data_IF_389521145050
#
_entry.id   IF_389521145050
#
_cell.length_a   1.000
_cell.length_b   1.000
_cell.length_c   1.000
_cell.angle_alpha   90.00
_cell.angle_beta   90.00
_cell.angle_gamma   90.00
#
_symmetry.space_group_name_H-M   'P 1'
#
loop_
_entity.id
_entity.type
_entity.pdbx_description
1 polymer ?
#
# COMPACT_ATOMS: atom_id res chain seq x y z
N UNK A 1 -15.90 21.76 23.62
CA UNK A 1 -15.88 20.33 25.09
C UNK A 1 -17.05 20.17 24.96
N UNK A 2 -18.14 21.34 25.22
CA UNK A 2 -19.21 20.82 25.28
C UNK A 2 -19.93 19.83 24.22
N UNK A 3 -19.77 19.89 23.39
CA UNK A 3 -20.75 19.24 22.38
C UNK A 3 -20.71 17.52 21.95
N UNK A 4 -19.97 16.77 22.97
CA UNK A 4 -19.40 16.06 22.48
C UNK A 4 -19.99 15.13 24.07
N UNK A 5 -19.91 15.91 25.10
CA UNK A 5 -20.00 15.24 26.45
C UNK A 5 -21.32 14.48 27.01
N UNK A 6 -21.28 13.07 27.64
CA UNK A 6 -22.23 12.98 27.74
C UNK A 6 -22.26 12.75 29.37
N UNK A 7 -23.13 13.49 29.87
CA UNK A 7 -23.71 13.61 31.55
C UNK A 7 -24.16 12.76 31.67
N UNK A 8 -24.16 11.13 31.67
CA UNK A 8 -25.46 9.76 32.19
C UNK A 8 -25.14 10.21 33.81
N UNK A 9 -26.46 10.16 34.86
CA UNK A 9 -26.63 10.00 35.73
C UNK A 9 -25.79 9.20 36.86
N UNK A 10 -25.51 7.98 36.24
CA UNK A 10 -25.32 6.63 36.77
C UNK A 10 -23.42 6.47 36.42
N UNK A 11 -22.78 7.75 36.13
CA UNK A 11 -21.81 7.83 35.32
C UNK A 11 -21.13 9.03 36.74
N UNK A 12 -20.36 8.74 37.72
CA UNK A 12 -19.67 9.89 38.53
C UNK A 12 -18.49 10.22 37.87
N UNK A 13 -17.98 11.02 37.01
CA UNK A 13 -17.19 12.10 36.55
C UNK A 13 -16.03 12.67 37.39
N UNK A 14 -15.36 11.93 38.48
CA UNK A 14 -14.25 12.16 39.07
C UNK A 14 -13.60 13.27 39.01
N UNK A 15 -13.87 14.46 39.15
CA UNK A 15 -12.45 15.63 39.00
C UNK A 15 -12.66 16.17 37.53
N UNK A 16 -11.42 17.40 37.86
CA UNK A 16 -11.22 18.37 36.97
C UNK A 16 -10.27 17.44 35.40
N UNK A 17 -10.49 16.35 35.58
CA UNK A 17 -8.83 15.64 34.66
C UNK A 17 -10.05 15.73 33.13
N UNK A 18 -9.73 16.04 31.94
CA UNK A 18 -9.57 15.75 30.50
C UNK A 18 -9.82 14.45 30.43
N UNK A 19 -11.36 14.23 30.25
CA UNK A 19 -11.56 12.63 29.68
C UNK A 19 -11.64 12.48 28.39
N UNK A 20 -11.40 11.91 27.77
CA UNK A 20 -10.92 11.31 26.70
C UNK A 20 -12.93 11.11 25.76
N UNK A 21 -13.40 10.80 26.82
CA UNK A 21 -14.78 10.87 26.77
C UNK A 21 -16.19 11.52 25.76
N UNK A 22 -15.22 12.92 27.06
CA UNK A 22 -15.63 14.27 26.06
C UNK A 22 -14.81 14.81 25.04
N UNK A 23 -14.17 14.54 24.48
CA UNK A 23 -13.99 14.65 23.26
C UNK A 23 -14.07 13.87 21.90
N UNK A 24 -14.75 12.52 21.74
CA UNK A 24 -14.99 11.77 21.02
C UNK A 24 -16.69 11.28 20.74
N UNK A 25 -16.55 11.21 19.68
CA UNK A 25 -18.33 10.67 19.32
C UNK A 25 -18.22 8.91 19.87
N UNK A 26 -17.34 8.14 20.23
CA UNK A 26 -17.15 6.93 20.83
C UNK A 26 -17.30 6.69 22.65
N UNK A 27 -18.11 6.38 22.78
CA UNK A 27 -18.42 6.50 24.46
C UNK A 27 -17.49 5.02 24.95
N UNK A 28 -17.73 4.40 24.03
CA UNK A 28 -17.56 2.76 24.62
C UNK A 28 -16.27 2.25 23.30
N UNK A 29 -15.00 2.38 23.34
CA UNK A 29 -14.25 2.01 22.25
C UNK A 29 -13.67 0.05 22.37
N UNK A 30 -13.80 -0.27 21.41
CA UNK A 30 -13.22 -1.70 21.27
C UNK A 30 -11.60 -1.90 21.70
N UNK A 31 -11.29 -2.16 22.09
CA UNK A 31 -9.54 -2.58 22.85
C UNK A 31 -8.83 -3.16 21.65
N UNK A 32 -9.01 -2.29 20.57
CA UNK A 32 -7.96 -2.62 19.71
C UNK A 32 -6.54 -3.34 19.41
N UNK A 33 -5.95 -2.68 20.73
CA UNK A 33 -4.61 -3.53 21.07
C UNK A 33 -4.65 -5.04 21.43
N UNK A 34 -5.87 -5.58 21.93
CA UNK A 34 -5.50 -7.25 22.00
C UNK A 34 -5.62 -7.85 21.10
N UNK A 35 -5.41 -7.32 19.72
CA UNK A 35 -5.88 -7.83 18.42
C UNK A 35 -4.06 -8.05 18.50
N UNK A 36 -3.85 -6.64 18.80
CA UNK A 36 -1.88 -6.83 18.36
C UNK A 36 -1.08 -7.73 19.58
N UNK A 37 -1.78 -7.81 20.62
CA UNK A 37 -1.32 -8.32 21.74
C UNK A 37 -1.40 -9.60 21.43
N UNK A 38 -2.54 -10.37 21.25
CA UNK A 38 -2.70 -11.75 20.96
C UNK A 38 -1.52 -12.18 19.78
N UNK A 39 -1.59 -11.55 18.71
CA UNK A 39 -0.83 -11.89 17.46
C UNK A 39 0.71 -12.14 18.08
N UNK A 40 1.09 -10.67 18.79
CA UNK A 40 2.61 -11.33 18.89
C UNK A 40 2.88 -12.04 20.31
N UNK A 41 1.15 -12.40 21.14
CA UNK A 41 1.34 -13.27 22.23
C UNK A 41 1.73 -15.35 21.63
N UNK A 42 0.90 -14.88 19.91
CA UNK A 42 0.94 -16.43 19.66
C UNK A 42 1.99 -16.93 18.79
N UNK A 43 2.38 -15.57 17.72
CA UNK A 43 3.44 -15.96 16.65
C UNK A 43 4.40 -15.05 17.70
N UNK A 44 4.39 -14.56 18.65
CA UNK A 44 6.27 -13.89 18.92
C UNK A 44 6.63 -12.79 17.77
N UNK A 45 7.84 -11.86 18.39
CA UNK A 45 8.03 -10.77 17.91
C UNK A 45 8.94 -11.26 16.66
N UNK A 46 9.69 -12.17 17.05
CA UNK A 46 11.05 -12.93 15.52
C UNK A 46 9.86 -12.80 14.51
N UNK A 47 8.91 -13.71 14.42
CA UNK A 47 8.10 -13.94 13.29
C UNK A 47 7.31 -12.32 12.87
N UNK A 48 7.30 -11.03 13.59
CA UNK A 48 6.67 -10.18 13.30
C UNK A 48 7.93 -9.31 11.98
N UNK A 49 8.73 -9.47 13.04
CA UNK A 49 10.57 -9.03 12.25
C UNK A 49 10.85 -9.71 10.85
N UNK A 50 10.56 -11.31 10.97
CA UNK A 50 11.02 -11.88 9.41
C UNK A 50 9.93 -11.37 8.20
N UNK A 51 8.55 -11.27 9.01
CA UNK A 51 7.56 -10.69 8.01
C UNK A 51 7.73 -9.36 7.67
N UNK A 52 7.87 -8.39 8.37
CA UNK A 52 8.70 -7.29 8.59
C UNK A 52 9.99 -7.53 7.02
N UNK A 53 10.98 -8.02 7.52
CA UNK A 53 11.61 -7.82 6.75
C UNK A 53 11.70 -8.73 5.17
N UNK A 54 10.93 -9.43 4.99
CA UNK A 54 10.73 -9.81 4.19
C UNK A 54 9.79 -9.51 2.85
N UNK A 55 8.49 -8.24 3.60
CA UNK A 55 8.31 -7.77 2.80
C UNK A 55 9.30 -6.41 2.26
N UNK A 56 10.42 -5.96 3.10
CA UNK A 56 11.17 -4.95 2.34
C UNK A 56 12.32 -5.42 1.47
N UNK A 57 12.59 -6.78 1.60
CA UNK A 57 13.28 -7.72 0.68
C UNK A 57 12.54 -7.52 -0.69
N UNK A 58 11.25 -7.81 -0.64
CA UNK A 58 10.74 -7.98 -2.04
C UNK A 58 10.78 -6.67 -2.64
N UNK A 59 10.24 -5.29 -1.88
CA UNK A 59 9.97 -4.10 -2.89
C UNK A 59 11.82 -3.75 -3.06
N UNK A 60 13.00 -3.94 -2.42
CA UNK A 60 14.08 -4.16 -3.03
C UNK A 60 14.31 -5.10 -4.18
N UNK A 61 14.07 -6.07 -4.06
CA UNK A 61 14.05 -7.09 -5.35
C UNK A 61 13.16 -6.52 -6.69
N UNK A 62 11.88 -5.73 -6.36
CA UNK A 62 11.25 -5.23 -7.54
C UNK A 62 11.99 -4.08 -8.29
N UNK A 63 12.09 -3.64 -7.24
CA UNK A 63 13.41 -2.31 -7.81
C UNK A 63 14.34 -2.72 -8.46
N UNK A 64 15.25 -3.73 -7.96
CA UNK A 64 16.40 -4.09 -8.86
C UNK A 64 16.35 -4.63 -9.73
N UNK A 65 15.17 -5.75 -10.11
CA UNK A 65 14.80 -5.98 -11.27
C UNK A 65 14.26 -4.91 -12.28
N UNK A 66 13.12 -4.15 -12.15
CA UNK A 66 12.84 -2.72 -12.95
C UNK A 66 14.19 -2.08 -13.20
N UNK A 67 14.79 -1.75 -12.61
CA UNK A 67 16.01 -1.07 -12.79
C UNK A 67 16.73 -1.50 -14.11
N UNK A 68 16.75 -2.66 -14.37
CA UNK A 68 18.01 -3.48 -14.71
C UNK A 68 16.75 -3.68 -16.71
N UNK A 69 15.73 -3.80 -15.96
CA UNK A 69 14.30 -3.80 -17.52
C UNK A 69 13.86 -2.48 -18.25
N UNK A 70 14.72 -2.24 -19.05
CA UNK A 70 14.73 -1.21 -19.87
C UNK A 70 13.14 -0.65 -20.06
N UNK A 71 12.34 -1.70 -20.23
CA UNK A 71 10.68 -1.05 -19.79
C UNK A 71 10.13 -0.64 -19.01
N UNK A 72 10.73 -0.70 -18.08
CA UNK A 72 10.78 0.38 -16.42
C UNK A 72 11.37 1.62 -16.17
N UNK A 73 11.29 2.40 -15.39
CA UNK A 73 11.75 3.69 -15.11
C UNK A 73 11.36 3.59 -13.78
N UNK A 74 12.55 3.67 -12.67
CA UNK A 74 12.57 3.62 -10.84
C UNK A 74 12.91 4.74 -10.94
N UNK A 75 12.81 5.03 -9.51
CA UNK A 75 13.09 6.44 -8.55
C UNK A 75 14.43 5.99 -8.55
N UNK A 76 15.46 7.45 -8.58
CA UNK A 76 16.82 7.56 -8.48
C UNK A 76 17.47 7.27 -7.08
N UNK A 77 16.68 6.33 -5.83
CA UNK A 77 17.04 5.80 -5.01
C UNK A 77 16.17 4.59 -4.47
N UNK A 78 17.05 3.70 -4.03
CA UNK A 78 16.57 2.03 -3.51
C UNK A 78 15.64 2.75 -2.32
N UNK A 79 14.34 1.76 -2.16
CA UNK A 79 13.50 1.68 -1.52
C UNK A 79 14.55 1.24 -0.29
N UNK A 80 13.39 2.05 1.26
CA UNK A 80 14.15 1.95 2.51
C UNK A 80 12.99 0.71 3.13
N UNK A 81 11.19 1.59 2.56
CA UNK A 81 9.70 0.92 2.77
C UNK A 81 9.56 -0.29 2.19
N UNK A 82 9.05 -0.46 2.81
CA UNK A 82 7.94 -2.21 1.69
C UNK A 82 7.18 -1.44 0.38
N UNK A 83 7.57 -0.28 -0.11
CA UNK A 83 6.97 0.16 -1.14
C UNK A 83 7.86 0.35 -2.03
N UNK A 84 7.65 0.15 -3.39
CA UNK A 84 8.69 0.48 -4.61
C UNK A 84 7.71 1.08 -5.68
N UNK A 85 7.64 2.14 -5.57
CA UNK A 85 7.08 2.91 -7.36
C UNK A 85 7.96 2.53 -8.42
N UNK A 86 7.19 2.21 -9.45
CA UNK A 86 7.96 2.04 -10.49
C UNK A 86 6.69 2.49 -11.69
N UNK A 87 7.25 2.39 -12.98
CA UNK A 87 6.70 3.32 -14.38
C UNK A 87 6.74 2.69 -15.52
N UNK A 88 5.89 2.08 -16.15
CA UNK A 88 5.89 1.57 -17.68
C UNK A 88 6.07 2.44 -18.55
N UNK A 89 7.56 2.39 -19.24
CA UNK A 89 8.05 3.40 -20.51
C UNK A 89 7.93 4.78 -19.44
N UNK A 90 9.29 4.74 -20.54
CA UNK A 90 10.44 5.97 -19.72
C UNK A 90 9.61 7.36 -20.36
N UNK A 91 8.74 7.61 -21.30
CA UNK A 91 8.12 8.38 -21.71
C UNK A 91 7.00 8.38 -21.88
N UNK A 92 6.31 7.30 -21.02
CA UNK A 92 4.54 7.40 -21.44
C UNK A 92 4.05 9.13 -20.68
N UNK A 93 2.97 8.87 -21.01
CA UNK A 93 1.94 10.28 -20.06
C UNK A 93 1.59 9.46 -18.66
N UNK A 94 0.77 10.67 -18.10
CA UNK A 94 0.51 10.11 -16.67
C UNK A 94 -0.82 9.30 -16.38
N UNK A 95 -1.68 10.34 -17.90
CA UNK A 95 -2.79 9.34 -18.74
C UNK A 95 -2.73 8.14 -18.47
N UNK A 96 -1.80 7.78 -19.44
CA UNK A 96 -1.61 6.01 -19.84
C UNK A 96 -1.24 5.41 -18.36
N UNK A 97 -0.30 6.14 -17.31
CA UNK A 97 0.00 5.74 -15.74
C UNK A 97 -1.33 5.02 -15.19
N UNK A 98 -2.04 5.92 -15.26
CA UNK A 98 -3.50 6.40 -14.45
C UNK A 98 -3.99 4.89 -15.31
N UNK A 99 -4.59 4.65 -16.38
CA UNK A 99 -5.12 3.89 -17.23
C UNK A 99 -4.79 2.66 -16.93
N UNK A 100 -3.81 2.13 -17.10
CA UNK A 100 -2.70 1.22 -17.40
C UNK A 100 -2.40 0.89 -15.40
N UNK A 101 -2.66 1.66 -14.34
CA UNK A 101 -3.23 1.37 -13.04
C UNK A 101 -4.33 0.36 -12.80
N UNK A 102 -5.05 1.32 -13.40
CA UNK A 102 -6.88 0.85 -13.59
C UNK A 102 -6.64 -0.55 -14.26
N UNK A 103 -6.41 -0.79 -15.51
CA UNK A 103 -6.31 -1.85 -16.26
C UNK A 103 -5.82 -2.89 -15.22
N UNK A 104 -4.79 -2.93 -14.42
CA UNK A 104 -4.11 -3.84 -13.34
C UNK A 104 -5.01 -4.26 -12.63
N UNK A 105 -6.03 -3.52 -12.10
CA UNK A 105 -6.92 -3.63 -11.40
C UNK A 105 -8.09 -4.49 -11.44
N UNK A 106 -8.16 -3.80 -13.07
CA UNK A 106 -9.78 -4.67 -13.90
C UNK A 106 -9.08 -6.01 -13.74
N UNK A 107 -7.68 -6.22 -14.51
CA UNK A 107 -7.49 -7.74 -14.61
C UNK A 107 -7.27 -8.58 -13.46
N UNK A 108 -7.18 -8.16 -12.68
CA UNK A 108 -7.62 -9.24 -11.12
C UNK A 108 -5.75 -9.60 -10.58
N UNK A 109 -4.80 -10.25 -11.72
CA UNK A 109 -4.20 -11.05 -11.44
C UNK A 109 -2.94 -9.89 -10.20
N UNK A 110 -2.66 -9.24 -10.41
CA UNK A 110 -2.39 -8.10 -9.14
C UNK A 110 -3.44 -6.73 -8.68
N UNK A 111 -2.75 -6.06 -7.29
CA UNK A 111 -3.35 -5.07 -7.55
C UNK A 111 -2.52 -4.53 -7.05
N UNK A 112 -2.32 -3.08 -7.57
CA UNK A 112 -1.59 -1.97 -7.28
C UNK A 112 -2.39 -0.41 -7.52
N UNK A 113 -1.53 0.21 -6.07
CA UNK A 113 -2.27 1.62 -6.33
C UNK A 113 -1.40 2.86 -7.20
N UNK A 114 -2.04 4.16 -7.44
CA UNK A 114 -1.28 4.74 -8.11
C UNK A 114 -0.69 5.97 -7.12
N UNK A 115 0.22 6.46 -7.18
CA UNK A 115 0.95 7.58 -6.38
C UNK A 115 1.41 8.59 -7.55
N UNK A 116 1.00 10.17 -6.86
CA UNK A 116 1.84 11.33 -7.27
C UNK A 116 3.08 11.23 -6.87
N UNK A 117 4.58 11.48 -7.50
CA UNK A 117 5.11 11.26 -7.16
C UNK A 117 6.34 12.45 -7.93
N UNK A 118 6.58 14.02 -7.56
CA UNK A 118 7.02 15.24 -8.23
C UNK A 118 6.26 15.41 -9.81
N UNK A 119 4.93 15.08 -9.22
CA UNK A 119 4.13 15.52 -10.14
C UNK A 119 3.60 14.73 -11.42
N UNK A 120 4.23 13.29 -11.23
CA UNK A 120 4.09 12.64 -12.08
C UNK A 120 3.67 11.35 -11.62
N UNK A 121 2.69 10.35 -12.60
CA UNK A 121 2.27 9.69 -11.95
C UNK A 121 2.85 7.86 -11.74
N UNK A 122 2.92 7.36 -10.86
CA UNK A 122 3.54 6.21 -10.78
C UNK A 122 2.77 4.98 -10.16
N UNK A 123 2.88 3.39 -10.99
CA UNK A 123 2.29 2.75 -9.75
C UNK A 123 3.13 2.65 -8.50
N UNK A 124 2.10 1.98 -7.70
CA UNK A 124 2.82 1.78 -6.27
C UNK A 124 2.66 0.58 -5.76
N UNK A 125 3.12 -0.50 -6.10
CA UNK A 125 2.79 -1.62 -5.05
C UNK A 125 3.58 -1.71 -3.53
N UNK A 126 2.74 -2.12 -3.17
CA UNK A 126 3.17 -2.18 -1.72
C UNK A 126 2.87 -3.57 -1.11
N UNK A 127 4.65 -4.08 -0.43
CA UNK A 127 4.07 -5.32 -0.28
C UNK A 127 4.13 -5.32 1.83
N UNK A 128 2.96 -5.65 1.79
CA UNK A 128 2.10 -5.78 3.74
C UNK A 128 1.87 -7.35 3.85
N UNK A 129 1.18 -8.19 3.18
CA UNK A 129 0.58 -9.50 3.09
C UNK A 129 2.32 -10.55 3.16
N UNK A 130 2.19 -11.51 4.26
CA UNK A 130 3.35 -11.80 4.85
C UNK A 130 3.08 -13.26 3.86
N UNK A 131 1.87 -13.50 3.22
CA UNK A 131 2.13 -14.40 2.29
C UNK A 131 2.40 -14.23 0.92
N UNK A 132 2.86 -13.39 0.67
CA UNK A 132 3.57 -12.57 -0.48
C UNK A 132 5.00 -13.00 -0.87
N UNK A 133 5.52 -13.52 -2.13
CA UNK A 133 6.50 -14.24 -2.11
C UNK A 133 7.77 -12.83 -3.28
N UNK A 134 8.52 -13.70 -3.00
CA UNK A 134 9.30 -12.60 -4.21
C UNK A 134 8.81 -12.93 -5.27
N UNK A 135 9.03 -13.75 -6.06
CA UNK A 135 8.05 -14.08 -7.00
C UNK A 135 7.10 -13.49 -7.44
N UNK A 136 5.96 -13.50 -6.54
CA UNK A 136 4.57 -12.63 -6.99
C UNK A 136 5.17 -11.53 -7.15
N UNK A 137 6.47 -11.05 -6.24
CA UNK A 137 6.42 -9.37 -6.05
C UNK A 137 7.13 -9.14 -7.84
N UNK A 138 7.86 -10.28 -8.05
CA UNK A 138 8.45 -9.83 -9.57
C UNK A 138 7.51 -10.13 -10.86
N UNK A 139 6.38 -11.36 -10.39
CA UNK A 139 5.53 -10.96 -11.59
C UNK A 139 4.59 -9.70 -11.84
N UNK A 140 4.70 -8.88 -11.07
CA UNK A 140 4.12 -7.54 -11.31
C UNK A 140 4.72 -7.10 -12.77
N UNK A 141 5.90 -7.01 -12.55
CA UNK A 141 7.13 -6.67 -14.25
C UNK A 141 6.29 -7.06 -15.39
N UNK A 142 5.92 -8.35 -14.99
CA UNK A 142 5.26 -9.20 -16.67
C UNK A 142 3.96 -8.84 -16.88
N UNK A 143 3.45 -9.06 -15.73
CA UNK A 143 1.53 -8.61 -16.10
C UNK A 143 1.35 -7.01 -16.35
N UNK A 144 2.28 -6.56 -15.61
CA UNK A 144 2.16 -5.22 -16.44
C UNK A 144 2.77 -4.78 -17.81
N UNK A 145 3.85 -5.21 -18.50
CA UNK A 145 3.83 -5.30 -20.22
C UNK A 145 2.76 -5.35 -20.31
N UNK A 146 2.41 -7.03 -20.02
CA UNK A 146 1.20 -7.47 -20.68
C UNK A 146 0.20 -7.11 -21.09
N UNK A 147 -0.75 -6.15 -19.85
CA UNK A 147 -1.67 -5.38 -19.72
C UNK A 147 -1.31 -4.08 -20.63
N UNK A 148 -0.28 -3.50 -20.27
CA UNK A 148 0.67 -2.01 -21.55
C UNK A 148 0.43 -2.44 -22.43
N UNK A 149 0.64 -3.45 -23.06
CA UNK A 149 0.63 -3.82 -24.64
C UNK A 149 -0.76 -4.05 -25.12
N UNK A 150 -1.53 -4.38 -24.03
CA UNK A 150 -2.94 -4.38 -25.15
C UNK A 150 -3.52 -3.38 -25.06
N UNK A 151 -3.34 -2.41 -23.82
CA UNK A 151 -3.72 -0.95 -24.49
C UNK A 151 -3.15 0.05 -25.71
N UNK A 152 -1.77 -0.61 -26.12
CA UNK A 152 -1.30 0.10 -27.18
C UNK A 152 -2.01 -0.55 -28.89
N UNK A 153 -2.51 -1.85 -28.40
CA UNK A 153 -3.19 -2.71 -29.20
C UNK A 153 -4.35 -2.12 -29.83
N UNK A 154 -5.13 -1.71 -28.73
CA UNK A 154 -6.33 -0.84 -28.84
C UNK A 154 -6.29 0.64 -29.55
N UNK A 155 -5.63 1.10 -29.37
CA UNK A 155 -5.46 2.61 -29.28
C UNK A 155 -4.95 2.42 -31.38
N UNK A 156 -3.90 1.50 -31.38
CA UNK A 156 -3.23 1.18 -32.83
C UNK A 156 -4.75 0.84 -33.83
N UNK A 157 -6.06 0.22 -33.51
CA UNK A 157 -6.85 -0.62 -34.40
C UNK A 157 -7.83 0.94 -34.76
N UNK A 158 -8.11 2.11 -34.56
CA UNK A 158 -8.19 3.21 -34.68
C UNK A 158 -7.92 4.56 -35.14
N UNK A 159 -6.78 4.15 -35.85
CA UNK A 159 -6.52 5.12 -36.78
C UNK A 159 -6.51 5.09 -38.40
#
# INVERSE_FOLDING_TARGET
MATFSHNESYMLHEGQTENAVDETLEYSRPLRALKLWLAFKTHGAEEFRQAIAANLSQAQALYDAARKDPRFEVLPFRPELSVSPVRYGKNSSDEFQSLLVQKLQEDGRVFVSAAEIEGRIWMRPCFTNFRTSEADALSLLEIAADVAKSLHDIDGDHS
#
